data_IF_896976161146
#
_entry.id   IF_896976161146
#
_cell.length_a   1.000
_cell.length_b   1.000
_cell.length_c   1.000
_cell.angle_alpha   90.00
_cell.angle_beta   90.00
_cell.angle_gamma   90.00
#
_symmetry.space_group_name_H-M   'P 1'
#
loop_
_entity.id
_entity.type
_entity.pdbx_description
1 polymer ?
#
# COMPACT_ATOMS: atom_id res chain seq x y z
N UNK A 1 -27.08 2.25 17.66
CA UNK A 1 -25.99 2.08 18.52
C UNK A 1 -25.07 2.77 17.41
N UNK A 2 -24.09 3.41 17.47
CA UNK A 2 -22.75 3.47 16.95
C UNK A 2 -21.93 3.54 18.15
N UNK A 3 -20.98 2.61 18.33
CA UNK A 3 -20.34 2.06 19.39
C UNK A 3 -18.83 2.32 18.70
N UNK A 4 -18.21 3.38 19.45
CA UNK A 4 -16.49 4.02 18.76
C UNK A 4 -15.53 3.45 20.23
N UNK A 5 -14.75 2.92 20.09
CA UNK A 5 -13.52 2.23 21.21
C UNK A 5 -12.23 2.52 20.44
N UNK A 6 -11.91 2.02 21.52
CA UNK A 6 -9.89 2.37 21.25
C UNK A 6 -9.51 0.85 20.91
N UNK A 7 -9.89 -0.19 20.13
CA UNK A 7 -9.61 -1.85 19.76
C UNK A 7 -8.60 -0.75 18.74
N UNK A 8 -7.94 -1.69 18.16
CA UNK A 8 -6.43 -1.55 17.53
C UNK A 8 -7.60 -1.10 16.15
N UNK A 9 -7.23 -0.51 14.89
CA UNK A 9 -8.00 0.01 13.66
C UNK A 9 -7.63 -1.75 13.23
N UNK A 10 -6.68 -2.33 12.94
CA UNK A 10 -6.35 -3.27 12.73
C UNK A 10 -4.88 -4.53 13.23
N UNK A 11 -5.04 -5.83 13.47
CA UNK A 11 -3.87 -6.10 13.77
C UNK A 11 -2.61 -6.70 12.70
N UNK A 12 -2.77 -5.74 11.75
CA UNK A 12 -1.55 -6.10 10.54
C UNK A 12 -0.93 -4.73 10.14
N UNK A 13 -0.22 -4.52 9.48
CA UNK A 13 0.46 -3.42 8.69
C UNK A 13 -0.22 -3.30 7.29
N UNK A 14 -1.35 -3.73 7.22
CA UNK A 14 -2.35 -3.54 5.67
C UNK A 14 -3.12 -2.31 6.14
N UNK A 15 -3.88 -2.23 7.71
CA UNK A 15 -4.84 -1.63 7.74
C UNK A 15 -4.16 -0.25 8.41
N UNK A 16 -4.64 0.45 7.53
CA UNK A 16 -4.21 2.22 7.47
C UNK A 16 -5.31 3.20 7.42
N UNK A 17 -5.42 4.61 7.81
CA UNK A 17 -6.67 5.08 8.10
C UNK A 17 -7.11 5.09 6.80
N UNK A 18 -6.48 5.18 5.54
CA UNK A 18 -6.88 5.20 4.03
C UNK A 18 -8.05 4.18 3.91
N UNK A 19 -7.62 2.96 4.06
CA UNK A 19 -8.47 1.77 3.75
C UNK A 19 -9.75 1.65 4.46
N UNK A 20 -9.24 2.28 6.16
CA UNK A 20 -10.54 2.16 7.09
C UNK A 20 -11.49 3.11 6.59
N UNK A 21 -11.53 4.36 6.70
CA UNK A 21 -12.16 5.48 5.62
C UNK A 21 -12.63 5.11 4.32
N UNK A 22 -12.04 4.41 3.80
CA UNK A 22 -12.61 4.04 2.08
C UNK A 22 -11.90 5.01 1.06
N UNK A 23 -11.34 6.06 1.79
CA UNK A 23 -10.85 6.92 0.72
C UNK A 23 -9.53 6.23 -0.09
N UNK A 24 -9.34 4.76 0.13
CA UNK A 24 -8.22 4.65 -0.83
C UNK A 24 -8.88 4.13 -1.87
N UNK A 25 -10.08 3.65 -1.93
CA UNK A 25 -10.65 3.18 -3.80
C UNK A 25 -10.73 4.83 -4.56
N UNK A 26 -11.04 5.79 -4.52
CA UNK A 26 -11.28 6.75 -5.07
C UNK A 26 -9.68 7.08 -5.68
N UNK A 27 -8.66 7.08 -4.63
CA UNK A 27 -7.45 7.46 -5.48
C UNK A 27 -7.26 6.63 -6.35
N UNK A 28 -6.74 5.30 -5.87
CA UNK A 28 -7.01 4.15 -6.72
C UNK A 28 -6.81 4.12 -8.05
N UNK A 29 -8.30 5.06 -8.75
CA UNK A 29 -9.15 5.20 -9.55
C UNK A 29 -8.58 6.35 -10.32
N UNK A 30 -8.32 7.14 -9.68
CA UNK A 30 -7.74 8.61 -9.63
C UNK A 30 -6.04 8.49 -10.47
N UNK A 31 -5.68 7.68 -10.08
CA UNK A 31 -4.20 7.09 -10.38
C UNK A 31 -4.83 6.52 -12.05
N UNK A 32 -5.29 5.15 -11.74
CA UNK A 32 -5.77 4.67 -13.02
C UNK A 32 -6.20 5.20 -13.92
N UNK A 33 -6.69 6.79 -13.91
CA UNK A 33 -7.29 7.83 -14.73
C UNK A 33 -6.26 8.59 -15.28
N UNK A 34 -4.78 8.72 -15.01
CA UNK A 34 -3.93 9.35 -15.31
C UNK A 34 -3.39 8.81 -17.03
N UNK A 35 -2.77 10.12 -17.80
CA UNK A 35 -2.36 9.28 -18.85
C UNK A 35 -1.32 8.10 -19.39
N UNK A 36 -0.35 7.90 -18.57
CA UNK A 36 0.47 7.33 -18.55
C UNK A 36 0.01 6.16 -17.81
N UNK A 37 -0.86 5.56 -16.91
CA UNK A 37 -1.21 4.66 -16.46
C UNK A 37 -2.44 3.70 -17.51
N UNK A 38 -3.79 4.81 -18.05
CA UNK A 38 -3.97 3.83 -19.25
C UNK A 38 -3.56 3.73 -20.68
N UNK A 39 -2.04 4.64 -21.02
CA UNK A 39 -1.35 3.69 -22.06
C UNK A 39 -0.22 2.51 -21.81
N UNK A 40 -0.41 2.33 -20.47
CA UNK A 40 0.50 0.97 -19.87
C UNK A 40 -0.67 0.19 -19.68
N UNK A 41 -1.96 0.47 -19.79
CA UNK A 41 -3.61 -0.36 -19.58
C UNK A 41 -3.36 -0.42 -18.23
N UNK A 42 -3.02 -0.40 -17.11
CA UNK A 42 -3.14 -0.02 -15.19
C UNK A 42 -4.67 0.29 -15.12
N UNK A 43 -5.22 -0.73 -14.18
CA UNK A 43 -6.88 -0.56 -13.54
C UNK A 43 -5.92 -0.13 -12.49
N UNK A 44 -7.31 0.39 -11.60
CA UNK A 44 -6.96 0.28 -10.19
C UNK A 44 -7.21 -0.43 -9.28
N UNK A 45 -6.79 -1.82 -9.58
CA UNK A 45 -6.27 -2.82 -9.20
C UNK A 45 -4.41 -3.03 -9.05
N UNK A 46 -4.10 -1.80 -10.00
CA UNK A 46 -2.92 -1.64 -9.72
C UNK A 46 -2.09 -1.22 -8.89
N UNK A 47 -2.85 -0.52 -8.30
CA UNK A 47 -2.80 0.51 -7.24
C UNK A 47 -2.96 0.14 -6.09
N UNK A 48 -3.55 -1.04 -5.82
CA UNK A 48 -3.76 -1.55 -4.30
C UNK A 48 -2.38 -2.55 -3.88
N UNK A 49 -1.97 -2.16 -3.11
CA UNK A 49 -0.73 -3.18 -2.44
C UNK A 49 -1.35 -4.75 -1.68
N UNK A 50 -3.15 -4.67 -1.71
CA UNK A 50 -3.54 -5.64 -1.19
C UNK A 50 -3.41 -7.05 -2.48
N UNK A 51 -3.61 -6.86 -3.66
CA UNK A 51 -3.31 -7.45 -4.82
C UNK A 51 -2.03 -7.47 -5.62
N UNK A 52 -2.12 -8.58 -6.17
CA UNK A 52 -0.74 -8.75 -7.13
C UNK A 52 -1.12 -8.41 -8.62
N UNK A 53 0.17 -7.71 -8.79
CA UNK A 53 0.47 -7.18 -10.52
C UNK A 53 1.22 -5.47 -9.41
N UNK A 54 0.88 -4.61 -8.86
CA UNK A 54 1.57 -3.49 -9.10
C UNK A 54 2.44 -2.99 -7.44
N UNK A 55 1.79 -4.32 -6.50
CA UNK A 55 2.62 -4.39 -5.13
C UNK A 55 3.94 -5.02 -5.04
N UNK A 56 5.04 -4.44 -3.96
CA UNK A 56 6.32 -5.74 -3.84
C UNK A 56 5.76 -6.72 -3.77
N UNK A 57 5.95 -7.71 -4.48
CA UNK A 57 5.99 -8.98 -4.39
C UNK A 57 6.57 -9.66 -3.10
N UNK A 58 7.85 -9.21 -2.79
CA UNK A 58 8.82 -9.67 -1.53
C UNK A 58 7.99 -9.05 0.01
N UNK A 59 7.57 -8.43 0.14
CA UNK A 59 7.00 -7.96 0.91
C UNK A 59 5.15 -8.51 1.63
N UNK A 60 5.02 -8.62 -0.50
CA UNK A 60 3.55 -8.73 -0.73
C UNK A 60 2.66 -7.52 -0.56
N UNK A 61 3.58 -6.39 -0.55
CA UNK A 61 3.05 -5.40 -0.25
C UNK A 61 2.38 -4.52 1.17
N UNK A 62 3.17 -5.09 2.59
CA UNK A 62 2.80 -4.85 3.56
C UNK A 62 4.49 -3.42 3.61
N UNK A 63 5.42 -3.50 2.67
CA UNK A 63 6.63 -2.47 3.03
C UNK A 63 6.95 -3.02 4.43
N UNK A 64 6.85 -3.89 5.36
CA UNK A 64 7.80 -4.57 6.16
C UNK A 64 8.29 -5.66 5.87
N UNK A 65 9.37 -6.38 6.58
CA UNK A 65 8.80 -8.09 6.66
C UNK A 65 8.93 -8.53 8.45
N UNK A 66 8.23 -9.13 8.44
CA UNK A 66 8.22 -9.93 9.72
C UNK A 66 8.88 -10.70 10.06
N UNK A 67 9.91 -10.66 10.84
CA UNK A 67 11.10 -11.24 11.48
C UNK A 67 10.74 -12.08 12.74
N UNK A 68 10.50 -13.44 12.65
CA UNK A 68 9.84 -14.59 14.03
C UNK A 68 11.27 -14.56 15.07
N UNK A 69 11.06 -13.76 15.79
CA UNK A 69 12.25 -14.11 17.13
C UNK A 69 11.66 -15.48 18.00
N UNK A 70 12.96 -16.39 18.27
CA UNK A 70 12.05 -17.34 19.06
C UNK A 70 12.01 -17.08 20.68
N UNK A 71 12.45 -16.07 20.99
CA UNK A 71 12.63 -15.40 22.55
C UNK A 71 12.06 -14.14 22.65
N UNK A 72 11.92 -13.83 21.70
CA UNK A 72 11.50 -11.84 21.82
C UNK A 72 10.46 -11.80 21.04
N UNK A 73 9.51 -10.44 20.97
CA UNK A 73 8.57 -10.02 20.26
C UNK A 73 9.22 -10.30 18.95
N UNK A 74 8.33 -10.39 17.70
CA UNK A 74 8.20 -10.26 16.41
C UNK A 74 9.14 -9.23 16.28
N UNK A 75 9.77 -8.79 15.30
CA UNK A 75 10.10 -7.46 14.96
C UNK A 75 10.16 -7.12 13.40
N UNK A 76 9.50 -5.88 12.89
CA UNK A 76 9.07 -5.62 11.33
C UNK A 76 10.06 -4.46 10.94
N UNK A 77 11.08 -5.40 10.37
CA UNK A 77 11.93 -4.63 9.24
C UNK A 77 11.38 -4.34 8.06
N UNK A 78 11.94 -3.13 7.57
CA UNK A 78 11.66 -2.31 6.38
C UNK A 78 11.84 -3.48 5.39
N UNK A 79 11.46 -3.71 4.30
CA UNK A 79 11.88 -4.17 2.77
C UNK A 79 12.64 -3.89 1.96
N UNK A 80 13.55 -4.45 1.92
CA UNK A 80 15.12 -4.21 1.63
C UNK A 80 14.68 -4.23 -0.22
N UNK A 81 13.83 -4.85 -0.79
CA UNK A 81 13.48 -4.39 -2.44
C UNK A 81 12.63 -2.99 -2.42
N UNK A 82 11.73 -2.57 -1.58
CA UNK A 82 10.73 -1.57 -2.14
C UNK A 82 11.15 -0.19 -0.68
N UNK A 83 12.23 -0.79 0.07
CA UNK A 83 12.40 0.18 1.06
C UNK A 83 11.20 0.95 1.49
N UNK A 84 10.29 0.24 2.09
CA UNK A 84 8.97 0.75 3.02
C UNK A 84 7.44 1.05 1.55
N UNK A 85 8.33 0.81 0.06
CA UNK A 85 7.27 1.91 -0.55
C UNK A 85 6.04 0.58 -0.95
N UNK A 86 5.84 -0.19 -0.30
CA UNK A 86 5.00 -1.19 -0.74
C UNK A 86 4.39 -1.57 -2.71
N UNK A 87 5.63 -1.01 -3.10
CA UNK A 87 5.06 -1.03 -4.46
C UNK A 87 6.13 -1.25 -5.18
N UNK A 88 6.38 -2.24 -6.27
CA UNK A 88 7.46 -2.27 -7.37
C UNK A 88 7.00 -0.68 -8.20
N UNK A 89 8.65 -0.79 -8.89
CA UNK A 89 9.23 0.36 -9.40
C UNK A 89 7.94 0.63 -10.72
N UNK A 90 7.68 0.19 -11.50
CA UNK A 90 6.57 0.14 -12.76
C UNK A 90 5.75 1.58 -12.22
N UNK A 91 4.64 1.02 -11.13
CA UNK A 91 3.70 1.23 -10.73
C UNK A 91 4.20 2.51 -9.88
N UNK A 92 5.15 2.84 -9.01
CA UNK A 92 5.52 4.34 -8.63
C UNK A 92 6.37 5.47 -9.60
N UNK A 93 6.16 4.76 -10.85
CA UNK A 93 6.59 5.47 -11.65
C UNK A 93 5.12 6.77 -12.50
N UNK A 94 3.76 5.88 -11.95
CA UNK A 94 3.31 6.92 -12.37
C UNK A 94 2.71 8.06 -11.05
N UNK A 95 2.70 9.01 -11.94
CA UNK A 95 2.63 10.17 -10.64
C UNK A 95 1.60 10.81 -10.90
N UNK A 96 0.63 11.43 -9.96
CA UNK A 96 -0.61 12.11 -10.45
C UNK A 96 0.04 13.39 -9.76
N UNK A 97 -0.19 14.93 -10.38
CA UNK A 97 0.19 16.51 -9.72
C UNK A 97 1.62 16.14 -8.96
N UNK A 98 2.97 15.60 -9.96
CA UNK A 98 4.30 15.24 -9.18
C UNK A 98 4.17 14.21 -8.36
N UNK A 99 3.19 14.06 -7.88
CA UNK A 99 3.76 12.80 -6.53
C UNK A 99 3.14 11.94 -6.89
N UNK A 100 4.19 10.89 -6.67
CA UNK A 100 4.03 8.95 -7.04
C UNK A 100 3.02 8.69 -6.11
N UNK A 101 2.57 7.02 -6.49
CA UNK A 101 1.58 6.60 -5.29
C UNK A 101 1.78 6.62 -4.34
N UNK A 102 2.97 5.91 -3.74
CA UNK A 102 3.45 5.68 -2.36
C UNK A 102 3.15 7.23 -1.18
N UNK A 103 3.13 8.35 -1.81
CA UNK A 103 3.29 9.52 -0.85
C UNK A 103 2.05 10.14 -0.87
N UNK A 104 1.14 9.46 -1.18
CA UNK A 104 -0.23 9.65 -0.86
C UNK A 104 -1.03 9.13 0.24
N UNK A 105 -0.23 8.10 1.01
CA UNK A 105 -1.07 7.21 1.60
C UNK A 105 0.34 6.32 3.01
N UNK A 106 1.38 7.16 3.25
CA UNK A 106 1.91 7.27 4.55
C UNK A 106 2.07 8.72 5.04
#
# INVERSE_FOLDING_TARGET
MIDIDQSPIGRTPRSNPATYTGVFTPVRELFAGVPESRARGYTPGRFSFNVRGGRCEACQGDGVIKVEMHFLPDIYVPCDQCKGKRYNRETLEIKYKARPSTKCWI
#
